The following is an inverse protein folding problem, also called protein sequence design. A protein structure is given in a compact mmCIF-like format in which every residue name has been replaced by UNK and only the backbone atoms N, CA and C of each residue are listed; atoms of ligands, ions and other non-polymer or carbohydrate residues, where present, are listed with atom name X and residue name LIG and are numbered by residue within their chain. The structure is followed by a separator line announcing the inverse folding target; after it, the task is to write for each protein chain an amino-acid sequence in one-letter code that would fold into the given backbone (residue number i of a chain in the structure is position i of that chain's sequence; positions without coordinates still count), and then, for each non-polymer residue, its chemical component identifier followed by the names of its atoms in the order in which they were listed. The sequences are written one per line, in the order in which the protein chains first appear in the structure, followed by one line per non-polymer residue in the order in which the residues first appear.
data_IF_978951721186
#
_entry.id   IF_978951721186
#
_cell.length_a   1.000
_cell.length_b   1.000
_cell.length_c   1.000
_cell.angle_alpha   90.00
_cell.angle_beta   90.00
_cell.angle_gamma   90.00
#
_symmetry.space_group_name_H-M   'P 1'
#
loop_
_entity.id
_entity.type
_entity.pdbx_description
1 polymer ?
#
# COMPACT_ATOMS: atom_id res chain seq x y z
N UNK A 1 4.71 -13.33 -10.24
CA UNK A 1 4.80 -13.41 -9.38
C UNK A 1 3.55 -13.58 -8.37
N UNK A 2 3.15 -14.39 -7.11
CA UNK A 2 2.40 -14.06 -6.20
C UNK A 2 2.96 -13.89 -4.65
N UNK A 3 2.45 -12.89 -4.15
CA UNK A 3 3.42 -12.69 -2.72
C UNK A 3 1.74 -12.84 -1.76
N UNK A 4 2.53 -13.60 -0.70
CA UNK A 4 1.38 -14.20 0.27
C UNK A 4 2.49 -14.36 1.47
N UNK A 5 1.90 -13.79 2.61
CA UNK A 5 2.83 -13.41 3.97
C UNK A 5 1.65 -13.26 5.48
N UNK A 6 1.80 -13.14 6.12
CA UNK A 6 0.52 -13.19 7.36
C UNK A 6 1.49 -12.11 8.09
N UNK A 7 2.83 -11.56 8.02
CA UNK A 7 3.06 -10.23 8.64
C UNK A 7 4.30 -9.86 8.69
N UNK A 8 4.35 -8.27 7.82
CA UNK A 8 6.24 -8.41 7.53
C UNK A 8 6.34 -6.63 8.16
N UNK A 9 7.56 -7.13 8.70
CA UNK A 9 8.33 -5.13 9.24
C UNK A 9 9.80 -5.45 8.57
N UNK A 10 9.72 -4.07 7.80
CA UNK A 10 11.28 -4.19 7.40
C UNK A 10 11.15 -2.22 7.82
N UNK A 11 12.39 -1.69 8.27
CA UNK A 11 12.92 -0.70 8.20
C UNK A 11 13.15 0.03 7.11
N UNK A 12 13.45 0.05 6.08
CA UNK A 12 14.07 0.23 5.04
C UNK A 12 13.78 -0.57 3.78
N UNK A 13 13.05 -0.20 2.67
CA UNK A 13 13.11 -1.06 1.28
C UNK A 13 13.25 0.05 0.40
N UNK A 14 14.15 -0.33 -0.93
CA UNK A 14 14.22 0.77 -2.31
C UNK A 14 14.45 -0.19 -3.01
N UNK A 15 13.84 0.11 -4.23
CA UNK A 15 13.79 -0.87 -5.59
C UNK A 15 13.56 0.41 -7.08
N UNK A 16 14.05 0.09 -7.79
CA UNK A 16 13.77 0.62 -8.83
C UNK A 16 12.30 0.48 -9.30
N UNK A 17 12.37 -1.21 -10.00
CA UNK A 17 11.24 -1.61 -10.70
C UNK A 17 10.33 -2.71 -9.45
N UNK A 18 9.02 -2.85 -9.50
CA UNK A 18 8.22 -3.76 -8.69
C UNK A 18 7.19 -3.85 -9.38
N UNK A 19 6.68 -5.16 -9.90
CA UNK A 19 5.71 -5.73 -10.53
C UNK A 19 4.91 -6.84 -9.72
N UNK A 20 3.86 -6.80 -9.48
CA UNK A 20 3.16 -8.14 -8.70
C UNK A 20 1.68 -8.17 -9.21
N UNK A 21 1.26 -9.37 -9.89
CA UNK A 21 0.07 -9.78 -10.25
C UNK A 21 -1.00 -10.00 -9.02
N UNK A 22 -0.69 -10.24 -7.89
CA UNK A 22 -1.82 -10.59 -7.06
C UNK A 22 -1.34 -10.68 -5.61
N UNK A 23 -1.37 -9.62 -4.61
CA UNK A 23 -0.79 -9.31 -3.71
C UNK A 23 -2.04 -9.61 -2.57
N UNK A 24 -1.63 -10.61 -1.51
CA UNK A 24 -3.08 -11.02 -0.16
C UNK A 24 -2.61 -11.08 0.81
N UNK A 25 -2.66 -10.62 2.12
CA UNK A 25 -2.36 -11.23 3.37
C UNK A 25 -3.58 -11.52 4.08
N UNK A 26 -3.77 -12.65 5.41
CA UNK A 26 -4.88 -13.11 5.96
C UNK A 26 -4.81 -12.95 7.56
N UNK A 27 -3.86 -13.88 8.05
CA UNK A 27 -3.45 -13.27 10.03
C UNK A 27 -2.48 -14.93 10.60
N UNK A 28 -1.53 -14.79 11.59
CA UNK A 28 -1.67 -15.52 11.98
C UNK A 28 -1.63 -15.63 14.04
N UNK A 29 -2.43 -16.88 14.90
CA UNK A 29 -2.40 -16.39 16.67
C UNK A 29 -1.77 -17.12 17.74
N UNK A 30 -1.84 -17.01 19.06
CA UNK A 30 -2.46 -17.81 19.50
C UNK A 30 -1.93 -17.07 21.43
N UNK A 31 -3.21 -17.70 22.04
CA UNK A 31 -3.89 -17.32 23.27
C UNK A 31 -4.96 -16.43 23.42
N UNK A 32 -4.24 -15.08 22.65
CA UNK A 32 -5.54 -13.64 22.79
C UNK A 32 -5.52 -13.00 21.57
N UNK A 33 -6.24 -12.97 20.71
CA UNK A 33 -6.63 -12.94 19.16
C UNK A 33 -5.97 -11.76 18.16
N UNK A 34 -6.31 -12.00 17.40
CA UNK A 34 -6.12 -11.22 16.20
C UNK A 34 -4.95 -9.99 15.60
N UNK A 35 -3.82 -10.36 14.82
CA UNK A 35 -2.99 -9.14 14.01
C UNK A 35 -2.88 -8.98 12.63
N UNK A 36 -2.74 -7.97 11.88
CA UNK A 36 -4.10 -7.92 11.07
C UNK A 36 -3.17 -6.46 10.20
N UNK A 37 -1.78 -6.41 10.55
CA UNK A 37 -0.97 -5.02 10.57
C UNK A 37 0.00 -5.63 9.19
N UNK A 38 0.77 -4.54 8.65
CA UNK A 38 1.84 -4.12 7.67
C UNK A 38 3.05 -3.00 8.55
N UNK A 39 3.87 -2.84 8.68
CA UNK A 39 4.90 -1.85 9.22
C UNK A 39 5.58 -1.28 8.60
N UNK A 40 6.21 -0.13 8.09
CA UNK A 40 7.03 -0.08 7.41
C UNK A 40 8.06 1.63 7.74
N UNK A 41 8.88 1.84 7.83
CA UNK A 41 9.40 3.19 7.91
C UNK A 41 10.23 4.43 6.75
N UNK A 42 10.46 3.76 6.43
CA UNK A 42 10.88 4.27 4.94
C UNK A 42 10.55 3.48 3.79
N UNK A 43 9.59 4.08 2.67
CA UNK A 43 9.80 3.49 1.12
C UNK A 43 10.47 4.15 0.07
N UNK A 44 10.98 3.90 -0.87
CA UNK A 44 11.38 4.18 -1.94
C UNK A 44 11.53 3.99 -2.91
N UNK A 45 10.48 3.99 -4.15
CA UNK A 45 10.52 3.31 -5.63
C UNK A 45 10.12 4.36 -6.81
N UNK A 46 11.09 3.75 -7.58
CA UNK A 46 10.68 4.44 -9.19
C UNK A 46 9.59 4.15 -10.07
N UNK A 47 9.47 2.75 -10.22
CA UNK A 47 7.96 2.49 -10.43
C UNK A 47 7.52 1.41 -9.52
N UNK A 48 6.25 0.86 -9.90
CA UNK A 48 5.41 0.18 -9.39
C UNK A 48 3.81 -0.45 -9.95
N UNK A 49 3.74 -1.25 -9.98
CA UNK A 49 2.67 -2.19 -11.10
C UNK A 49 2.22 -3.20 -9.98
N UNK A 50 1.04 -2.93 -9.70
CA UNK A 50 0.06 -4.29 -9.28
C UNK A 50 -1.06 -4.67 -9.67
N UNK A 51 -1.74 -5.59 -10.42
CA UNK A 51 -3.17 -6.15 -11.29
C UNK A 51 -4.24 -5.93 -9.63
N UNK A 52 -3.64 -6.61 -8.74
CA UNK A 52 -4.93 -6.84 -7.04
C UNK A 52 -4.19 -6.44 -5.79
N UNK A 53 -4.02 -5.70 -4.93
CA UNK A 53 -4.07 -5.24 -3.94
C UNK A 53 -5.39 -5.30 -2.55
N UNK A 54 -5.24 -6.27 -2.09
CA UNK A 54 -5.99 -6.60 -0.75
C UNK A 54 -5.22 -6.02 0.70
N UNK A 55 -5.62 -5.14 1.23
CA UNK A 55 -5.11 -5.35 3.04
C UNK A 55 -5.94 -4.66 4.03
N UNK A 56 -5.33 -5.25 5.08
CA UNK A 56 -6.59 -5.06 6.62
C UNK A 56 -6.30 -3.63 7.10
N UNK A 57 -4.92 -3.59 7.53
CA UNK A 57 -4.20 -2.27 7.79
C UNK A 57 -2.78 -2.00 7.63
N UNK A 58 -2.69 -0.81 7.21
CA UNK A 58 -1.30 -0.27 6.59
C UNK A 58 -0.86 0.95 7.43
N UNK A 59 0.87 1.06 8.03
CA UNK A 59 1.16 1.71 8.86
C UNK A 59 2.47 2.52 8.07
N UNK A 60 2.80 3.62 7.80
CA UNK A 60 3.76 3.76 7.32
C UNK A 60 4.35 5.23 7.32
N UNK A 61 5.48 5.87 8.26
CA UNK A 61 6.13 6.95 7.85
C UNK A 61 6.26 7.78 7.26
N UNK A 62 7.03 7.09 6.14
CA UNK A 62 7.32 8.02 5.01
C UNK A 62 7.61 6.85 3.90
N UNK A 63 6.81 8.08 2.92
CA UNK A 63 6.57 6.92 1.20
C UNK A 63 6.80 8.25 0.38
N UNK A 64 7.71 7.80 -0.97
CA UNK A 64 8.44 8.35 -1.98
C UNK A 64 8.08 7.09 -2.83
N UNK A 65 7.41 7.81 -3.83
CA UNK A 65 7.19 6.95 -5.03
C UNK A 65 7.11 8.04 -6.60
N UNK A 66 7.80 7.82 -7.76
CA UNK A 66 7.82 8.55 -8.98
C UNK A 66 6.46 8.13 -9.33
N UNK A 67 6.51 6.66 -9.91
CA UNK A 67 5.33 6.42 -10.36
C UNK A 67 4.24 4.87 -9.93
N UNK A 68 3.31 5.01 -9.99
CA UNK A 68 2.02 3.74 -9.40
C UNK A 68 0.84 3.69 -10.00
N UNK A 69 1.00 2.35 -10.62
CA UNK A 69 0.03 1.75 -11.57
C UNK A 69 -0.81 0.66 -10.67
N UNK A 70 -2.22 0.93 -10.54
CA UNK A 70 -2.90 -0.14 -9.93
C UNK A 70 -4.33 0.14 -10.66
N UNK A 71 -4.36 -1.65 -10.63
CA UNK A 71 -5.98 -2.18 -11.76
C UNK A 71 -6.98 -2.07 -9.94
N UNK A 72 -6.90 -2.86 -8.92
CA UNK A 72 -7.63 -2.74 -7.85
C UNK A 72 -7.04 -3.10 -6.71
N UNK A 73 -7.81 -1.91 -5.46
CA UNK A 73 -6.89 -1.15 -4.30
C UNK A 73 -8.44 -2.14 -3.42
N UNK A 74 -8.42 -2.69 -2.44
CA UNK A 74 -8.87 -2.24 -1.36
C UNK A 74 -8.03 -2.54 0.10
N UNK A 75 -8.52 -1.35 0.91
CA UNK A 75 -7.99 -1.75 1.53
C UNK A 75 -8.69 -1.06 3.22
N UNK A 76 -8.74 -1.77 4.54
CA UNK A 76 -9.67 -1.50 5.70
C UNK A 76 -9.40 -0.64 6.28
N UNK A 77 -8.20 -0.07 6.93
CA UNK A 77 -7.44 0.76 7.29
C UNK A 77 -5.85 1.41 6.60
N UNK A 78 -6.11 2.66 6.75
CA UNK A 78 -4.39 3.40 6.15
C UNK A 78 -3.87 4.42 6.58
N UNK A 79 -2.83 4.40 7.47
CA UNK A 79 -2.47 5.14 8.45
C UNK A 79 -0.65 5.56 7.81
N UNK A 80 -0.40 6.94 7.37
CA UNK A 80 0.64 7.35 7.11
C UNK A 80 1.00 9.06 7.36
N UNK A 81 1.72 9.09 7.61
CA UNK A 81 2.71 10.42 8.39
C UNK A 81 2.96 11.36 6.72
N UNK A 82 3.60 11.10 6.13
CA UNK A 82 3.99 11.23 4.91
C UNK A 82 4.23 10.64 3.83
N UNK A 83 3.50 11.21 2.67
CA UNK A 83 3.24 10.63 1.63
C UNK A 83 3.64 11.38 0.41
N UNK A 84 4.90 11.35 -0.28
CA UNK A 84 5.43 12.22 -1.84
C UNK A 84 4.87 11.15 -2.89
N UNK A 85 4.00 11.29 -3.56
CA UNK A 85 4.17 10.61 -5.17
C UNK A 85 3.92 11.91 -6.57
N UNK A 86 4.69 11.36 -7.63
CA UNK A 86 4.62 12.42 -8.56
C UNK A 86 3.46 11.68 -9.63
N UNK A 87 3.30 10.57 -9.76
CA UNK A 87 2.47 9.89 -10.91
C UNK A 87 1.77 8.58 -10.27
N UNK A 88 -0.25 8.85 -9.88
CA UNK A 88 -0.61 7.90 -9.55
C UNK A 88 -1.95 7.45 -10.46
N UNK A 89 -2.15 6.48 -10.29
CA UNK A 89 -2.94 5.80 -11.89
C UNK A 89 -3.81 4.61 -11.21
N UNK A 90 -4.95 5.24 -10.58
CA UNK A 90 -5.94 3.70 -10.25
C UNK A 90 -7.25 3.48 -10.87
N UNK A 91 -7.59 2.32 -11.10
CA UNK A 91 -8.84 2.14 -11.62
C UNK A 91 -10.26 2.18 -10.95
N UNK A 92 -9.72 1.02 -9.38
CA UNK A 92 -10.93 0.61 -8.67
C UNK A 92 -9.93 1.16 -7.18
N UNK A 93 -10.73 1.40 -6.53
CA UNK A 93 -10.30 2.41 -4.90
C UNK A 93 -11.39 1.85 -3.95
N UNK A 94 -10.99 0.86 -2.63
CA UNK A 94 -12.30 1.43 -1.35
C UNK A 94 -11.22 1.30 -0.82
N UNK A 95 -11.72 1.99 0.25
CA UNK A 95 -10.65 2.21 1.39
C UNK A 95 -11.81 2.51 2.38
N UNK A 96 -12.27 1.96 3.53
CA UNK A 96 -13.01 1.91 4.42
C UNK A 96 -12.10 3.61 5.78
N UNK A 97 -10.93 3.42 5.83
CA UNK A 97 -10.64 4.21 7.01
C UNK A 97 -9.29 4.74 6.71
N UNK A 98 -9.02 6.05 6.37
CA UNK A 98 -7.85 6.83 6.09
C UNK A 98 -7.71 7.92 6.82
N UNK A 99 -6.04 7.87 7.21
CA UNK A 99 -5.73 8.72 8.04
C UNK A 99 -4.19 9.28 7.71
N UNK A 100 -4.25 10.18 6.91
CA UNK A 100 -3.32 11.08 6.31
C UNK A 100 -2.25 12.69 6.76
N UNK A 101 -1.17 12.52 7.16
CA UNK A 101 -0.93 13.94 8.21
C UNK A 101 0.14 14.78 7.00
N UNK A 102 0.59 14.15 6.15
CA UNK A 102 1.26 15.43 5.01
C UNK A 102 1.07 14.43 3.85
N UNK A 103 0.24 14.96 2.24
CA UNK A 103 0.15 14.39 1.46
C UNK A 103 0.59 15.61 0.16
N UNK A 104 1.68 14.70 -0.52
CA UNK A 104 1.50 15.59 -1.87
C UNK A 104 1.49 14.37 -2.80
N UNK A 105 1.20 15.01 -3.89
CA UNK A 105 0.51 14.85 -5.49
C UNK A 105 0.69 15.54 -6.77
N UNK A 106 1.28 15.20 -7.25
CA UNK A 106 1.23 16.00 -8.83
C UNK A 106 0.61 15.84 -9.60
N UNK A 107 -0.06 14.59 -9.82
CA UNK A 107 -0.71 13.74 -11.03
C UNK A 107 -1.63 12.88 -10.35
N UNK A 108 -3.19 12.61 -10.45
CA UNK A 108 -3.90 11.69 -10.35
C UNK A 108 -4.78 11.65 -11.33
N UNK A 109 -5.03 10.05 -11.42
CA UNK A 109 -6.67 9.29 -12.30
C UNK A 109 -6.53 8.71 -11.83
N UNK A 110 -7.98 9.09 -11.45
CA UNK A 110 -9.00 7.53 -11.16
C UNK A 110 -10.37 6.98 -11.84
N UNK A 111 -10.19 5.83 -11.84
CA UNK A 111 -11.58 5.89 -13.06
C UNK A 111 -12.26 4.57 -12.23
N UNK A 112 -13.15 4.63 -11.44
CA UNK A 112 -14.25 3.92 -11.03
C UNK A 112 -15.12 4.68 -9.57
N UNK A 113 -16.11 4.60 -9.18
CA UNK A 113 -16.87 4.91 -8.33
C UNK A 113 -16.53 4.72 -7.02
N UNK A 114 -16.62 6.14 -6.32
CA UNK A 114 -16.57 5.82 -5.43
C UNK A 114 -17.27 4.68 -4.00
#
# INVERSE_FOLDING_TARGET
MKFYMTKFYMTKFNMMKFYITKFNMMKFYMAKFNMMKFYMAKFNMMKFYITKFNMMKFYMAKFNMMKFYMTKFNMMKFYMTKFNMTKFYMTKFNMTKFYMTKFNMTWVSMMGSL
#
